data_IF_407653420080
#
_entry.id   IF_407653420080
#
_cell.length_a   1.000
_cell.length_b   1.000
_cell.length_c   1.000
_cell.angle_alpha   90.00
_cell.angle_beta   90.00
_cell.angle_gamma   90.00
#
_symmetry.space_group_name_H-M   'P 1'
#
loop_
_entity.id
_entity.type
_entity.pdbx_description
1 polymer ?
#
# COMPACT_ATOMS: atom_id res chain seq x y z
N UNK A 1 27.15 -12.86 -3.78
CA UNK A 1 26.13 -12.61 -3.79
C UNK A 1 25.81 -11.64 -4.97
N UNK A 2 25.58 -11.54 -6.24
CA UNK A 2 25.71 -10.42 -7.42
C UNK A 2 24.47 -9.16 -6.50
N UNK A 3 25.44 -7.84 -6.43
CA UNK A 3 24.88 -6.86 -5.81
C UNK A 3 23.74 -6.47 -6.83
N UNK A 4 22.49 -6.65 -7.10
CA UNK A 4 21.90 -5.87 -8.24
C UNK A 4 22.06 -4.36 -8.40
N UNK A 5 22.60 -3.78 -9.16
CA UNK A 5 22.52 -2.11 -9.70
C UNK A 5 21.45 -2.05 -9.43
N UNK A 6 20.69 -1.24 -8.56
CA UNK A 6 19.72 0.01 -8.34
C UNK A 6 18.73 0.87 -9.17
N UNK A 7 19.52 0.96 -10.75
CA UNK A 7 19.35 1.54 -11.19
C UNK A 7 17.75 1.22 -11.39
N UNK A 8 16.60 2.48 -11.19
CA UNK A 8 15.22 2.77 -11.98
C UNK A 8 15.39 2.76 -13.62
N UNK A 9 14.52 1.72 -13.47
CA UNK A 9 14.20 1.83 -15.15
C UNK A 9 13.45 2.64 -15.46
N UNK A 10 13.70 3.71 -15.94
CA UNK A 10 12.73 4.45 -17.08
C UNK A 10 12.78 4.07 -18.29
N UNK A 11 12.23 2.68 -18.03
CA UNK A 11 12.04 2.08 -19.63
C UNK A 11 10.73 2.05 -19.82
N UNK A 12 10.14 3.23 -20.81
CA UNK A 12 8.83 3.21 -20.94
C UNK A 12 8.71 5.18 -21.86
N UNK A 13 8.13 4.84 -23.09
CA UNK A 13 7.93 5.79 -23.98
C UNK A 13 6.99 6.43 -22.95
N UNK A 14 6.61 7.61 -22.70
CA UNK A 14 5.65 8.41 -21.86
C UNK A 14 4.22 9.09 -23.26
N UNK A 15 3.68 8.63 -22.53
CA UNK A 15 2.26 9.42 -23.55
C UNK A 15 1.92 10.51 -23.06
N UNK A 16 2.50 11.40 -24.08
CA UNK A 16 1.91 12.92 -23.34
C UNK A 16 0.46 13.28 -23.74
N UNK A 17 -0.10 12.35 -23.97
CA UNK A 17 -1.79 12.58 -24.25
C UNK A 17 -3.17 13.08 -23.18
N UNK A 18 -1.94 13.65 -21.98
CA UNK A 18 -3.23 14.02 -20.63
C UNK A 18 -2.93 15.32 -20.61
N UNK A 19 -2.42 16.36 -21.06
CA UNK A 19 -2.05 17.63 -20.57
C UNK A 19 -2.91 18.49 -22.15
N UNK A 20 -3.47 18.56 -22.49
CA UNK A 20 -4.59 19.60 -22.93
C UNK A 20 -5.32 20.24 -22.43
N UNK A 21 -4.42 21.11 -21.32
CA UNK A 21 -4.54 22.40 -20.60
C UNK A 21 -4.80 23.79 -21.60
N UNK A 22 -5.45 24.44 -21.86
CA UNK A 22 -5.14 25.33 -22.52
C UNK A 22 -4.12 26.04 -22.71
N UNK A 23 -2.89 26.47 -23.79
CA UNK A 23 -1.97 27.14 -23.76
C UNK A 23 -1.05 27.06 -24.27
N UNK A 24 -0.52 26.83 -25.34
CA UNK A 24 0.78 26.48 -25.97
C UNK A 24 2.04 27.25 -25.36
N UNK A 25 1.73 27.10 -23.88
CA UNK A 25 3.93 27.49 -23.60
C UNK A 25 4.48 26.89 -23.51
N UNK A 26 5.18 26.91 -24.32
CA UNK A 26 6.49 25.68 -23.94
C UNK A 26 7.02 25.96 -23.13
N UNK A 27 7.48 24.93 -22.35
CA UNK A 27 8.04 25.10 -20.71
C UNK A 27 9.63 24.97 -21.07
N UNK A 28 10.06 25.96 -20.17
CA UNK A 28 11.56 25.87 -20.24
C UNK A 28 12.40 25.32 -19.33
N UNK A 29 12.75 23.76 -19.50
CA UNK A 29 13.08 23.11 -18.41
C UNK A 29 14.30 23.28 -17.99
N UNK A 30 14.71 24.33 -17.81
CA UNK A 30 16.16 24.98 -17.14
C UNK A 30 15.90 25.84 -16.15
N UNK A 31 15.01 26.13 -16.53
CA UNK A 31 14.76 27.32 -14.83
C UNK A 31 14.57 26.66 -13.85
N UNK A 32 15.30 27.61 -12.79
CA UNK A 32 14.81 27.19 -11.36
C UNK A 32 13.44 27.03 -10.90
N UNK A 33 13.19 26.11 -10.53
CA UNK A 33 11.92 25.96 -9.60
C UNK A 33 12.37 25.91 -7.94
N UNK A 34 13.27 25.70 -7.64
CA UNK A 34 13.51 25.99 -6.30
C UNK A 34 15.04 25.47 -5.80
N UNK A 35 15.77 25.54 -4.81
CA UNK A 35 16.99 25.40 -4.54
C UNK A 35 17.46 24.98 -3.06
N UNK A 36 18.03 24.16 -3.09
CA UNK A 36 18.45 23.20 -1.68
C UNK A 36 19.59 23.52 -1.44
N UNK A 37 20.32 23.72 -0.47
CA UNK A 37 21.92 24.61 -0.11
C UNK A 37 22.27 24.98 -0.99
N UNK A 38 21.81 26.12 -1.81
CA UNK A 38 23.01 26.81 -2.77
C UNK A 38 22.34 25.97 -4.18
N UNK A 39 22.26 24.49 -4.29
CA UNK A 39 22.29 23.73 -5.58
C UNK A 39 20.43 24.26 -5.96
N UNK A 40 20.82 24.60 -7.47
CA UNK A 40 19.39 24.42 -8.16
C UNK A 40 18.76 23.41 -8.78
N UNK A 41 17.74 23.65 -8.50
CA UNK A 41 16.66 22.50 -9.08
C UNK A 41 16.07 22.92 -9.99
N UNK A 42 16.55 22.46 -11.56
CA UNK A 42 15.78 22.76 -12.75
C UNK A 42 14.27 22.26 -13.02
N UNK A 43 13.31 22.68 -13.49
CA UNK A 43 12.40 22.49 -13.59
C UNK A 43 11.97 21.32 -14.85
N UNK A 44 12.93 20.81 -15.22
CA UNK A 44 12.86 19.62 -16.61
C UNK A 44 13.07 18.68 -15.45
N UNK A 45 13.51 18.27 -13.94
CA UNK A 45 14.35 17.50 -13.24
C UNK A 45 12.61 17.06 -12.93
N UNK A 46 11.82 18.25 -12.20
CA UNK A 46 10.62 18.07 -11.48
C UNK A 46 9.39 17.53 -12.15
N UNK A 47 9.52 18.47 -13.94
CA UNK A 47 8.61 17.91 -14.65
C UNK A 47 8.67 16.37 -14.73
N UNK A 48 9.55 15.95 -15.23
CA UNK A 48 9.57 14.40 -15.17
C UNK A 48 9.82 13.72 -14.15
N UNK A 49 10.24 14.02 -13.49
CA UNK A 49 9.37 13.18 -11.94
C UNK A 49 7.97 13.25 -11.90
N UNK A 50 7.24 14.34 -12.00
CA UNK A 50 6.08 14.60 -11.78
C UNK A 50 4.71 13.66 -12.71
N UNK A 51 5.49 13.44 -14.03
CA UNK A 51 4.70 13.36 -15.51
C UNK A 51 5.47 11.50 -14.95
N UNK A 52 6.31 10.86 -14.73
CA UNK A 52 6.45 9.87 -13.96
C UNK A 52 5.30 9.24 -12.73
N UNK A 53 5.17 10.46 -12.08
CA UNK A 53 4.12 9.95 -11.08
C UNK A 53 2.61 9.58 -11.50
N UNK A 54 2.69 10.64 -12.46
CA UNK A 54 1.03 10.87 -12.82
C UNK A 54 0.86 9.61 -14.21
N UNK A 55 1.99 9.42 -14.54
CA UNK A 55 1.64 7.78 -15.29
C UNK A 55 1.60 6.67 -14.39
N UNK A 56 2.04 6.54 -12.97
CA UNK A 56 1.88 5.56 -12.32
C UNK A 56 0.44 5.30 -11.47
N UNK A 57 0.29 6.54 -11.82
CA UNK A 57 -1.37 6.53 -10.83
C UNK A 57 -2.53 6.58 -11.44
N UNK A 58 -2.30 6.96 -13.02
CA UNK A 58 -3.11 7.07 -13.65
C UNK A 58 -3.13 5.12 -14.15
N UNK A 59 -2.29 4.63 -14.45
CA UNK A 59 -2.30 3.05 -14.44
C UNK A 59 -2.92 2.46 -13.44
N UNK A 60 -2.92 2.75 -12.17
CA UNK A 60 -3.40 2.38 -11.11
C UNK A 60 -5.04 2.42 -11.40
N UNK A 61 -5.00 3.54 -11.20
CA UNK A 61 -7.26 3.87 -11.62
C UNK A 61 -7.53 3.26 -12.72
N UNK A 62 -6.96 3.22 -14.17
CA UNK A 62 -7.37 2.60 -14.87
C UNK A 62 -7.38 0.70 -14.40
N UNK A 63 -6.72 0.50 -13.82
CA UNK A 63 -6.45 -1.06 -13.55
C UNK A 63 -7.64 -1.61 -12.54
N UNK A 64 -8.20 -0.11 -11.47
CA UNK A 64 -8.91 -0.78 -10.37
C UNK A 64 -10.86 -0.40 -10.90
N UNK A 65 -10.66 1.65 -11.31
CA UNK A 65 -11.56 1.31 -11.62
C UNK A 65 -12.52 1.98 -13.12
N UNK A 66 -11.38 1.05 -14.39
CA UNK A 66 -11.72 0.75 -15.45
C UNK A 66 -11.90 2.49 -16.13
N UNK A 67 -11.78 3.45 -15.66
CA UNK A 67 -11.15 4.71 -16.19
C UNK A 67 -10.43 5.50 -15.36
N UNK A 68 -9.49 6.67 -16.16
CA UNK A 68 -8.94 7.56 -15.19
C UNK A 68 -9.07 8.81 -15.78
N UNK A 69 -10.10 9.10 -16.51
CA UNK A 69 -10.99 10.35 -17.49
C UNK A 69 -10.90 11.60 -16.44
N UNK A 70 -9.96 12.60 -16.22
CA UNK A 70 -10.50 13.72 -15.56
C UNK A 70 -9.64 13.54 -14.07
N UNK A 71 -9.25 12.72 -13.69
CA UNK A 71 -9.13 12.30 -12.32
C UNK A 71 -8.60 13.62 -12.12
N UNK A 72 -6.74 14.38 -12.71
CA UNK A 72 -5.90 15.26 -12.82
C UNK A 72 -6.89 16.73 -12.36
N UNK A 73 -7.84 16.83 -12.90
CA UNK A 73 -8.63 17.98 -13.20
C UNK A 73 -9.38 18.24 -11.72
N UNK A 74 -10.12 17.12 -11.21
CA UNK A 74 -10.73 17.12 -10.34
C UNK A 74 -10.15 17.73 -8.69
N UNK A 75 -11.28 18.59 -8.13
CA UNK A 75 -10.77 19.30 -6.66
C UNK A 75 -10.90 18.48 -5.78
N UNK A 76 -9.19 18.40 -5.49
CA UNK A 76 -8.79 17.49 -4.31
C UNK A 76 -9.16 18.57 -2.90
N UNK A 77 -9.56 19.78 -2.48
CA UNK A 77 -9.33 20.25 -1.69
C UNK A 77 -10.49 21.31 -1.85
N UNK A 78 -11.27 21.16 -1.28
CA UNK A 78 -12.98 22.17 -1.87
C UNK A 78 -12.45 23.89 -1.14
N UNK A 79 -11.97 23.66 0.16
CA UNK A 79 -11.60 25.48 0.68
C UNK A 79 -10.37 25.53 -0.03
N UNK A 80 -9.25 25.33 -1.00
CA UNK A 80 -8.51 25.77 -1.62
C UNK A 80 -8.65 25.80 -3.05
N UNK A 81 -9.62 25.00 -3.51
CA UNK A 81 -10.24 24.70 -4.94
C UNK A 81 -8.61 24.42 -5.38
N UNK A 82 -7.80 23.82 -5.33
CA UNK A 82 -6.75 23.02 -5.52
C UNK A 82 -7.25 21.56 -6.31
N UNK A 83 -6.60 21.27 -7.26
CA UNK A 83 -6.93 19.88 -7.87
C UNK A 83 -5.49 18.79 -7.74
N UNK A 84 -6.22 17.68 -7.64
CA UNK A 84 -5.28 16.73 -7.97
C UNK A 84 -3.81 16.54 -8.45
N UNK A 85 -4.02 17.40 -9.75
CA UNK A 85 -3.28 17.96 -10.74
C UNK A 85 -2.19 18.80 -9.76
N UNK A 86 -2.47 19.82 -9.01
CA UNK A 86 -1.71 21.03 -8.37
C UNK A 86 -0.95 20.08 -7.34
N UNK A 87 -2.12 19.37 -6.41
CA UNK A 87 -1.41 18.55 -5.52
C UNK A 87 0.18 17.34 -6.04
N UNK A 88 -0.68 16.60 -6.68
CA UNK A 88 0.56 15.93 -7.74
C UNK A 88 2.06 17.12 -7.70
N UNK A 89 2.03 18.19 -8.45
CA UNK A 89 2.95 18.51 -9.05
C UNK A 89 3.84 19.62 -7.67
N UNK A 90 3.27 19.90 -6.44
CA UNK A 90 3.25 19.82 -5.08
C UNK A 90 4.42 18.91 -4.27
N UNK A 91 3.39 18.20 -4.32
CA UNK A 91 4.06 16.93 -3.53
C UNK A 91 5.64 16.56 -4.63
N UNK A 92 5.40 16.16 -5.90
CA UNK A 92 6.85 16.04 -6.86
C UNK A 92 7.85 16.95 -6.46
N UNK A 93 7.95 18.06 -6.15
CA UNK A 93 8.47 19.41 -5.89
C UNK A 93 9.09 18.94 -5.16
N UNK A 94 8.31 18.71 -3.52
CA UNK A 94 9.06 18.04 -2.04
C UNK A 94 9.75 16.85 -2.49
N UNK A 95 9.20 16.08 -3.04
CA UNK A 95 9.67 14.38 -3.34
C UNK A 95 10.99 14.79 -3.71
N UNK A 96 11.43 15.87 -5.02
CA UNK A 96 12.74 16.21 -5.86
C UNK A 96 14.03 16.63 -4.49
N UNK A 97 13.26 17.63 -4.08
CA UNK A 97 13.97 18.24 -2.47
C UNK A 97 14.40 17.64 -1.84
N UNK A 98 13.90 16.63 -1.33
CA UNK A 98 13.97 15.67 -0.06
C UNK A 98 15.04 14.87 -1.16
N UNK A 99 15.30 14.41 -2.52
CA UNK A 99 16.24 13.58 -2.63
C UNK A 99 17.68 14.12 -3.31
N UNK A 100 17.35 15.57 -3.39
CA UNK A 100 19.05 16.49 -3.06
C UNK A 100 19.29 16.66 -1.65
N UNK A 101 18.50 16.65 -0.76
CA UNK A 101 18.92 16.29 0.73
C UNK A 101 19.52 15.04 0.84
N UNK A 102 18.86 14.48 0.50
CA UNK A 102 19.88 12.62 0.59
C UNK A 102 21.33 12.83 -0.34
N UNK A 103 20.86 13.69 -1.61
CA UNK A 103 22.08 13.32 -2.43
C UNK A 103 23.58 13.85 -1.15
N UNK A 104 22.95 15.27 -0.71
CA UNK A 104 23.94 16.14 0.01
C UNK A 104 24.26 14.98 1.03
N UNK A 105 23.40 14.43 2.00
CA UNK A 105 24.10 13.62 3.20
C UNK A 105 24.43 12.40 2.49
N UNK A 106 24.48 12.05 1.59
CA UNK A 106 25.15 10.54 0.95
C UNK A 106 26.35 9.83 1.36
N UNK A 107 27.63 10.73 1.64
CA UNK A 107 28.71 11.05 2.00
C UNK A 107 28.83 10.35 3.27
N UNK A 108 27.85 11.08 4.38
CA UNK A 108 27.59 10.71 5.71
C UNK A 108 27.20 9.22 6.45
N UNK A 109 27.02 8.80 5.17
CA UNK A 109 25.95 7.40 5.16
C UNK A 109 26.90 6.46 4.52
N UNK A 110 28.12 7.10 3.86
CA UNK A 110 29.20 6.32 3.23
C UNK A 110 28.36 5.56 2.12
N UNK A 111 27.40 6.35 1.02
CA UNK A 111 27.04 6.25 0.04
C UNK A 111 27.33 7.11 -0.76
N UNK A 112 27.83 6.12 -2.12
CA UNK A 112 28.26 7.13 -3.52
C UNK A 112 27.44 5.84 -4.98
N UNK A 113 27.75 6.78 -5.88
CA UNK A 113 27.44 6.10 -7.08
C UNK A 113 28.58 4.92 -7.18
N UNK A 114 28.75 3.95 -7.56
CA UNK A 114 29.46 3.22 -8.46
C UNK A 114 29.92 3.29 -9.64
N UNK A 115 30.95 3.49 -10.26
CA UNK A 115 31.11 3.21 -12.23
C UNK A 115 30.00 2.75 -12.99
N UNK A 116 29.74 1.41 -12.00
CA UNK A 116 28.63 0.64 -12.74
C UNK A 116 27.17 1.40 -12.11
N UNK A 117 26.95 1.84 -11.32
CA UNK A 117 25.66 2.50 -11.45
C UNK A 117 25.59 4.04 -12.25
N UNK A 118 26.84 4.30 -12.76
CA UNK A 118 27.14 5.74 -13.28
C UNK A 118 26.51 5.53 -14.88
N UNK A 119 27.60 4.45 -15.36
CA UNK A 119 27.07 3.69 -16.69
C UNK A 119 25.75 3.62 -16.83
N UNK A 120 25.40 2.79 -16.09
CA UNK A 120 23.67 2.20 -16.61
C UNK A 120 22.89 3.48 -16.30
N UNK A 121 23.07 4.54 -15.47
CA UNK A 121 22.44 5.63 -15.27
C UNK A 121 22.78 6.61 -16.96
N UNK A 122 23.48 6.64 -17.07
CA UNK A 122 24.19 7.07 -18.72
C UNK A 122 23.34 6.33 -19.77
N UNK A 123 23.36 5.13 -19.92
CA UNK A 123 22.54 3.94 -20.77
C UNK A 123 21.08 4.25 -20.69
N UNK A 124 20.54 4.39 -19.15
CA UNK A 124 19.14 4.21 -19.01
C UNK A 124 18.34 5.88 -19.74
N UNK A 125 19.37 7.17 -19.30
CA UNK A 125 19.11 8.35 -20.04
C UNK A 125 19.31 8.26 -21.69
N UNK A 126 19.89 7.65 -21.75
CA UNK A 126 20.06 8.00 -23.33
C UNK A 126 19.05 6.97 -24.19
N UNK A 127 18.55 5.86 -23.57
CA UNK A 127 17.78 4.76 -24.02
C UNK A 127 16.48 5.57 -24.03
N UNK A 128 16.12 6.36 -22.74
CA UNK A 128 14.79 7.25 -22.63
C UNK A 128 14.86 8.36 -23.73
N UNK A 129 15.98 8.89 -23.74
CA UNK A 129 16.16 10.04 -25.26
C UNK A 129 15.63 9.35 -26.35
N UNK A 130 16.15 8.22 -26.78
CA UNK A 130 16.04 7.42 -28.33
C UNK A 130 14.42 6.76 -28.28
N UNK A 131 14.14 6.51 -27.28
CA UNK A 131 12.49 5.92 -27.06
C UNK A 131 11.77 6.91 -27.23
N UNK A 132 12.07 8.31 -26.96
CA UNK A 132 10.54 8.98 -26.85
C UNK A 132 11.07 9.86 -28.90
N UNK A 133 9.94 10.69 -28.80
CA UNK A 133 10.08 11.80 -30.35
C UNK A 133 10.39 12.89 -29.40
N UNK A 134 11.00 13.37 -30.57
CA UNK A 134 11.24 14.75 -30.59
C UNK A 134 10.55 16.21 -29.69
N UNK A 135 8.94 15.80 -30.26
CA UNK A 135 7.75 16.26 -29.44
C UNK A 135 7.47 15.90 -28.15
N UNK A 136 7.51 14.71 -28.03
CA UNK A 136 7.44 14.33 -26.45
C UNK A 136 8.73 15.18 -25.73
N UNK A 137 9.90 14.67 -26.40
CA UNK A 137 10.78 15.05 -25.15
C UNK A 137 10.79 17.00 -24.80
N UNK A 138 10.34 17.88 -25.95
CA UNK A 138 10.15 19.32 -26.22
C UNK A 138 8.99 19.36 -24.92
N UNK A 139 7.51 18.64 -24.97
CA UNK A 139 6.59 19.22 -24.13
C UNK A 139 7.13 18.47 -22.80
N UNK A 140 8.07 17.53 -22.41
CA UNK A 140 8.64 17.00 -21.36
C UNK A 140 9.46 18.51 -20.59
N UNK A 141 9.84 19.17 -21.20
CA UNK A 141 10.53 20.44 -21.51
C UNK A 141 12.36 19.84 -20.69
N UNK A 142 12.58 18.56 -20.87
CA UNK A 142 13.74 17.75 -20.39
C UNK A 142 14.96 17.77 -21.02
N UNK A 143 16.36 17.72 -21.15
CA UNK A 143 17.49 17.19 -21.60
C UNK A 143 18.09 15.84 -21.22
N UNK A 144 18.98 15.54 -21.59
CA UNK A 144 19.50 14.41 -21.69
C UNK A 144 20.04 14.10 -19.70
N UNK A 145 20.74 15.35 -19.69
CA UNK A 145 21.63 15.43 -18.22
C UNK A 145 20.15 15.78 -17.27
N UNK A 146 19.36 16.00 -17.32
CA UNK A 146 18.39 16.18 -16.28
C UNK A 146 17.81 14.66 -16.51
N UNK A 147 17.29 13.84 -17.04
CA UNK A 147 17.06 13.06 -16.64
C UNK A 147 18.34 11.55 -16.25
N UNK A 148 19.35 12.40 -16.47
CA UNK A 148 20.88 11.30 -15.56
C UNK A 148 20.72 11.87 -14.77
N UNK A 149 20.06 13.09 -13.95
CA UNK A 149 20.17 13.35 -12.35
C UNK A 149 18.81 12.86 -11.88
N UNK A 150 17.64 12.60 -12.40
CA UNK A 150 16.92 12.45 -11.71
C UNK A 150 17.39 10.80 -11.04
N UNK A 151 17.39 10.16 -12.33
CA UNK A 151 18.00 8.39 -12.11
C UNK A 151 19.02 8.69 -11.07
N UNK A 152 20.11 9.77 -10.73
CA UNK A 152 21.34 10.12 -9.80
C UNK A 152 20.63 10.07 -8.74
N UNK A 153 19.12 10.47 -8.33
CA UNK A 153 19.00 11.29 -7.44
C UNK A 153 17.83 9.77 -6.86
N UNK A 154 17.19 9.47 -7.47
CA UNK A 154 16.79 7.92 -7.08
C UNK A 154 17.15 6.88 -6.94
N UNK A 155 18.49 7.01 -7.41
CA UNK A 155 19.56 5.78 -6.95
C UNK A 155 20.19 5.96 -5.66
N UNK A 156 20.26 7.14 -5.45
CA UNK A 156 20.79 7.59 -4.54
C UNK A 156 20.13 7.38 -3.10
N UNK A 157 18.40 7.93 -3.71
CA UNK A 157 17.80 7.55 -2.32
C UNK A 157 17.26 6.28 -2.43
N UNK A 158 17.41 5.47 -2.83
CA UNK A 158 17.62 3.93 -2.99
C UNK A 158 18.67 3.33 -1.56
N UNK A 159 19.53 3.79 -2.22
CA UNK A 159 21.13 3.42 -1.44
C UNK A 159 21.19 3.67 -0.23
N UNK A 160 20.16 5.07 0.30
CA UNK A 160 20.35 5.84 1.52
C UNK A 160 19.28 5.27 2.57
N UNK A 161 18.37 4.36 1.79
CA UNK A 161 17.46 3.52 2.70
C UNK A 161 18.20 2.79 3.76
N UNK A 162 18.45 1.40 3.40
CA UNK A 162 19.47 0.84 4.45
C UNK A 162 19.82 1.50 5.62
N UNK A 163 20.58 2.12 5.15
CA UNK A 163 21.66 3.26 6.24
C UNK A 163 20.94 3.80 7.31
N UNK A 164 19.89 4.13 6.91
CA UNK A 164 19.09 5.55 7.75
C UNK A 164 18.03 4.99 8.45
N UNK A 165 17.70 3.40 7.45
CA UNK A 165 16.77 2.59 9.06
C UNK A 165 17.47 2.03 9.51
N UNK A 166 18.99 1.84 9.66
CA UNK A 166 19.29 1.13 10.39
C UNK A 166 19.92 1.77 11.58
N UNK A 167 20.03 2.89 11.32
CA UNK A 167 20.38 4.21 12.51
C UNK A 167 19.00 4.29 13.59
N UNK A 168 18.29 3.79 13.14
CA UNK A 168 16.89 3.87 14.07
C UNK A 168 16.11 2.76 14.83
N UNK A 169 17.30 1.91 15.05
CA UNK A 169 17.33 0.23 15.58
C UNK A 169 15.41 -0.05 15.84
N UNK A 170 14.73 0.29 14.80
CA UNK A 170 13.68 -0.28 14.70
C UNK A 170 13.60 -1.70 15.01
N UNK A 171 12.24 -2.32 15.86
CA UNK A 171 12.04 -3.00 16.68
C UNK A 171 10.63 -3.47 16.38
N UNK A 172 10.33 -4.42 16.27
CA UNK A 172 8.68 -4.99 16.31
C UNK A 172 8.89 -5.51 17.41
N UNK A 173 7.96 -5.82 18.61
CA UNK A 173 7.71 -6.42 19.86
C UNK A 173 7.33 -7.69 19.62
N UNK A 174 6.95 -9.11 20.48
CA UNK A 174 6.30 -9.87 20.23
C UNK A 174 5.00 -9.85 20.67
N UNK A 175 4.35 -8.82 21.87
CA UNK A 175 3.13 -8.19 21.45
C UNK A 175 2.52 -7.60 20.34
N UNK A 176 3.31 -6.84 19.84
CA UNK A 176 2.37 -6.24 18.39
C UNK A 176 2.35 -7.24 17.24
N UNK A 177 3.61 -8.24 17.53
CA UNK A 177 3.45 -9.33 16.02
C UNK A 177 2.64 -10.46 16.10
N UNK A 178 2.36 -11.05 17.26
CA UNK A 178 2.14 -12.21 17.75
C UNK A 178 0.29 -12.14 17.55
N UNK A 179 -0.09 -13.09 16.49
CA UNK A 179 -1.36 -13.64 15.82
C UNK A 179 -2.15 -14.60 16.47
N UNK A 180 -3.13 -14.41 16.60
CA UNK A 180 -3.91 -15.76 16.88
C UNK A 180 -4.76 -15.69 15.38
N UNK A 181 -4.98 -16.93 14.59
CA UNK A 181 -5.61 -17.44 14.07
C UNK A 181 -7.07 -18.27 14.39
N UNK A 182 -8.17 -17.64 13.53
CA UNK A 182 -8.96 -18.46 13.35
C UNK A 182 -9.69 -18.81 12.45
N UNK A 183 -11.06 -19.45 12.49
CA UNK A 183 -11.75 -19.50 10.97
C UNK A 183 -13.41 -19.54 11.28
N UNK A 184 -14.03 -18.86 10.30
CA UNK A 184 -15.02 -18.64 10.77
C UNK A 184 -16.53 -18.51 9.68
N UNK A 185 -17.73 -18.78 9.84
CA UNK A 185 -18.59 -18.66 8.69
C UNK A 185 -19.25 -17.48 9.10
N UNK A 186 -19.54 -16.42 7.97
CA UNK A 186 -20.41 -14.92 8.78
C UNK A 186 -21.62 -15.08 7.83
N UNK A 187 -22.64 -14.67 8.48
CA UNK A 187 -24.07 -15.47 7.31
C UNK A 187 -24.92 -13.30 8.32
N UNK A 188 -24.26 -13.23 6.98
CA UNK A 188 -25.16 -11.31 6.82
C UNK A 188 -26.73 -11.21 7.03
N UNK A 189 -27.09 -10.62 7.40
CA UNK A 189 -28.35 -10.14 8.13
C UNK A 189 -28.91 -8.61 7.20
N UNK A 190 -28.05 -8.07 7.05
CA UNK A 190 -27.82 -7.07 6.14
C UNK A 190 -28.53 -7.08 4.89
N UNK A 191 -29.13 -5.99 4.56
CA UNK A 191 -29.76 -5.67 3.40
C UNK A 191 -31.28 -5.02 3.42
N UNK A 192 -31.46 -4.18 2.65
CA UNK A 192 -33.01 -3.44 2.07
C UNK A 192 -34.14 -4.35 2.24
N UNK A 193 -33.63 -5.66 1.54
CA UNK A 193 -35.25 -6.98 1.61
C UNK A 193 -35.18 -7.73 2.04
N UNK A 194 -34.47 -7.77 3.71
CA UNK A 194 -33.89 -8.97 4.56
C UNK A 194 -35.46 -8.70 5.40
N UNK A 195 -36.35 -9.62 5.53
CA UNK A 195 -37.32 -9.50 6.24
C UNK A 195 -36.68 -10.41 8.08
N UNK A 196 -37.27 -10.12 8.91
CA UNK A 196 -37.38 -10.59 10.01
C UNK A 196 -37.23 -12.50 9.91
N UNK A 197 -38.72 -13.03 8.94
CA UNK A 197 -38.50 -14.67 8.63
C UNK A 197 -36.84 -14.89 8.18
N UNK A 198 -36.56 -14.18 7.36
CA UNK A 198 -34.70 -14.44 7.21
C UNK A 198 -33.88 -14.11 7.86
N UNK A 199 -33.94 -13.05 8.71
CA UNK A 199 -33.23 -13.39 9.99
C UNK A 199 -33.29 -14.49 10.76
N UNK A 200 -35.01 -15.12 11.25
CA UNK A 200 -34.76 -16.18 12.02
C UNK A 200 -34.19 -17.39 11.37
N UNK A 201 -34.80 -17.68 10.16
CA UNK A 201 -33.97 -18.66 8.88
C UNK A 201 -32.25 -18.64 9.02
N UNK A 202 -31.73 -17.76 8.81
CA UNK A 202 -30.35 -17.33 8.49
C UNK A 202 -29.76 -18.12 10.54
N UNK A 203 -30.82 -17.53 11.22
CA UNK A 203 -29.86 -17.40 12.45
C UNK A 203 -30.32 -19.46 13.17
N UNK A 204 -30.76 -20.06 12.37
CA UNK A 204 -31.30 -21.45 12.67
C UNK A 204 -30.47 -22.14 11.59
N UNK A 205 -30.10 -21.56 10.73
CA UNK A 205 -28.63 -22.20 9.88
C UNK A 205 -27.26 -21.92 10.09
N UNK A 206 -27.21 -20.65 10.99
CA UNK A 206 -26.25 -20.37 11.71
C UNK A 206 -25.97 -21.57 12.77
N UNK A 207 -26.68 -22.14 13.74
CA UNK A 207 -26.91 -22.73 14.49
C UNK A 207 -26.65 -24.30 14.03
N UNK A 208 -27.32 -25.31 13.08
CA UNK A 208 -27.00 -26.00 12.31
C UNK A 208 -25.51 -26.08 12.20
N UNK A 209 -24.90 -25.15 11.61
CA UNK A 209 -23.49 -25.51 11.33
C UNK A 209 -22.83 -25.04 12.61
N UNK A 210 -23.10 -24.75 13.44
CA UNK A 210 -22.55 -24.90 14.92
C UNK A 210 -22.45 -26.16 15.95
N UNK A 211 -23.88 -26.48 15.34
CA UNK A 211 -23.86 -27.84 16.18
C UNK A 211 -23.49 -28.81 15.51
N UNK A 212 -23.21 -28.81 14.10
CA UNK A 212 -22.31 -29.72 13.25
C UNK A 212 -21.26 -29.72 13.93
N UNK A 213 -20.33 -28.26 13.96
CA UNK A 213 -18.83 -28.26 14.14
C UNK A 213 -18.74 -28.28 15.81
N UNK A 214 -19.67 -28.15 16.37
CA UNK A 214 -19.50 -29.17 17.85
C UNK A 214 -19.45 -30.33 17.92
N UNK A 215 -20.05 -31.14 17.25
CA UNK A 215 -20.03 -32.39 16.88
C UNK A 215 -18.71 -33.27 16.49
N UNK A 216 -17.75 -32.55 15.72
CA UNK A 216 -17.02 -32.86 14.93
C UNK A 216 -15.94 -31.42 15.19
N UNK A 217 -15.32 -31.13 15.76
CA UNK A 217 -14.66 -29.62 15.90
C UNK A 217 -13.33 -29.72 14.36
N UNK A 218 -13.00 -30.93 14.20
CA UNK A 218 -11.53 -30.75 12.98
C UNK A 218 -12.90 -31.20 11.70
N UNK A 219 -13.75 -30.76 11.74
CA UNK A 219 -14.29 -30.96 10.17
C UNK A 219 -13.84 -29.97 9.64
N UNK A 220 -14.04 -29.80 8.07
CA UNK A 220 -13.80 -28.68 7.22
C UNK A 220 -14.83 -27.72 7.22
N UNK A 221 -14.66 -26.84 8.04
CA UNK A 221 -16.00 -25.72 8.36
C UNK A 221 -16.72 -25.50 7.35
N UNK A 222 -15.90 -25.52 6.23
CA UNK A 222 -16.42 -24.81 5.11
C UNK A 222 -17.41 -25.71 4.12
N UNK A 223 -17.01 -27.34 4.33
CA UNK A 223 -18.24 -28.33 4.18
C UNK A 223 -19.64 -28.60 4.56
N UNK A 224 -19.21 -28.05 5.46
CA UNK A 224 -20.01 -28.27 6.50
C UNK A 224 -21.04 -26.83 6.47
N UNK A 225 -20.82 -25.68 6.79
CA UNK A 225 -21.18 -24.51 5.76
C UNK A 225 -22.82 -24.80 4.98
N UNK A 226 -21.39 -25.35 3.48
CA UNK A 226 -21.81 -25.64 2.06
C UNK A 226 -22.92 -26.80 2.34
N UNK A 227 -23.05 -27.61 3.09
CA UNK A 227 -23.93 -28.97 3.35
C UNK A 227 -25.01 -28.04 3.94
N UNK A 228 -24.79 -27.11 4.62
CA UNK A 228 -26.55 -25.85 5.23
C UNK A 228 -26.81 -25.42 4.16
N UNK A 229 -26.28 -24.20 3.65
CA UNK A 229 -26.76 -23.55 2.23
C UNK A 229 -25.06 -23.15 1.64
N UNK A 230 -25.40 -23.50 -0.17
CA UNK A 230 -24.15 -23.84 -0.96
C UNK A 230 -23.72 -22.46 -1.21
N UNK A 231 -24.06 -20.99 -0.59
CA UNK A 231 -23.44 -19.98 -0.77
C UNK A 231 -22.49 -19.80 0.25
N UNK A 232 -22.79 -20.33 1.47
CA UNK A 232 -21.91 -20.13 2.52
C UNK A 232 -20.73 -21.08 2.78
N UNK A 233 -19.45 -20.22 3.26
CA UNK A 233 -18.17 -21.02 2.93
C UNK A 233 -17.29 -19.95 4.13
N UNK A 234 -16.66 -21.07 5.07
CA UNK A 234 -15.45 -20.61 6.17
C UNK A 234 -14.66 -19.69 5.22
N UNK A 235 -13.85 -18.37 6.35
CA UNK A 235 -12.94 -18.03 5.68
C UNK A 235 -11.98 -18.21 7.20
N UNK A 236 -10.55 -18.44 7.29
CA UNK A 236 -9.48 -17.67 7.74
C UNK A 236 -9.06 -16.09 8.00
N UNK A 237 -9.27 -15.58 9.44
CA UNK A 237 -8.67 -14.55 9.49
C UNK A 237 -8.01 -14.90 11.18
N UNK A 238 -7.14 -13.40 11.17
CA UNK A 238 -6.41 -13.43 12.63
C UNK A 238 -6.47 -12.13 12.76
N UNK A 239 -5.90 -12.28 14.20
CA UNK A 239 -6.18 -10.89 14.69
C UNK A 239 -4.95 -10.82 15.95
N UNK A 240 -4.54 -9.32 16.08
CA UNK A 240 -3.48 -9.56 17.38
C UNK A 240 -3.76 -10.35 18.45
N UNK A 241 -2.90 -11.13 19.43
CA UNK A 241 -3.19 -12.05 20.53
C UNK A 241 -3.29 -11.13 21.79
N UNK A 242 -2.05 -10.36 22.02
CA UNK A 242 -2.59 -9.24 22.93
C UNK A 242 -3.86 -7.85 22.35
N UNK A 243 -4.24 -7.93 23.47
CA UNK A 243 -5.40 -6.92 23.53
C UNK A 243 -4.42 -5.54 23.40
N UNK A 244 -4.84 -4.18 22.74
CA UNK A 244 -4.71 -2.86 22.69
C UNK A 244 -4.30 -1.86 23.89
N UNK A 245 -3.54 -1.56 24.30
CA UNK A 245 -3.89 -1.10 25.93
C UNK A 245 -4.34 0.36 25.51
N UNK A 246 -4.44 0.89 24.40
CA UNK A 246 -4.83 2.29 23.76
C UNK A 246 -6.26 2.13 23.14
N UNK A 247 -7.36 2.43 23.26
CA UNK A 247 -8.60 2.56 22.39
C UNK A 247 -8.66 3.40 21.16
N UNK A 248 -7.46 3.77 20.93
CA UNK A 248 -7.48 4.42 19.85
C UNK A 248 -6.20 3.81 18.90
N UNK A 249 -5.60 2.75 19.25
CA UNK A 249 -4.47 1.84 18.36
C UNK A 249 -5.30 0.95 18.38
N UNK A 250 -6.66 0.61 18.26
CA UNK A 250 -7.61 -1.34 18.30
C UNK A 250 -7.35 -0.95 17.07
N UNK A 251 -6.71 -0.54 16.09
CA UNK A 251 -5.80 -1.17 14.96
C UNK A 251 -5.54 -2.53 14.66
N UNK A 252 -6.03 -3.65 15.24
CA UNK A 252 -6.72 -4.61 14.96
C UNK A 252 -7.03 -4.73 13.60
N UNK A 253 -7.16 -3.43 13.23
CA UNK A 253 -8.01 -3.31 11.89
C UNK A 253 -8.95 -3.95 11.81
N UNK A 254 -10.02 -3.13 12.36
CA UNK A 254 -11.53 -3.75 13.28
C UNK A 254 -12.28 -4.68 11.38
N UNK A 255 -11.51 -5.45 11.57
CA UNK A 255 -11.94 -6.20 10.03
C UNK A 255 -12.58 -7.59 10.56
N UNK A 256 -13.17 -7.05 12.16
CA UNK A 256 -14.14 -8.23 12.87
C UNK A 256 -14.74 -7.19 13.65
N UNK A 257 -16.24 -7.82 14.32
CA UNK A 257 -16.59 -7.05 15.20
C UNK A 257 -16.24 -7.39 16.70
N UNK A 258 -16.35 -6.17 17.77
CA UNK A 258 -15.80 -6.98 19.18
C UNK A 258 -16.70 -7.78 19.75
N UNK A 259 -17.60 -8.71 19.39
CA UNK A 259 -18.22 -9.57 19.85
C UNK A 259 -17.79 -11.01 19.60
N UNK A 260 -17.33 -10.41 18.32
CA UNK A 260 -16.14 -12.25 17.45
C UNK A 260 -15.20 -11.84 18.29
N UNK A 261 -14.22 -11.12 18.26
CA UNK A 261 -12.58 -10.76 19.03
C UNK A 261 -13.36 -11.13 20.66
N UNK A 262 -14.19 -10.86 21.55
CA UNK A 262 -14.18 -10.82 22.55
C UNK A 262 -14.24 -12.91 22.76
N UNK A 263 -15.13 -13.27 22.44
CA UNK A 263 -15.33 -14.75 21.95
C UNK A 263 -14.33 -15.69 21.82
N UNK A 264 -13.81 -15.36 20.55
CA UNK A 264 -12.29 -15.91 20.59
C UNK A 264 -11.17 -15.57 21.60
N UNK A 265 -11.08 -14.93 22.37
CA UNK A 265 -10.21 -14.37 23.49
C UNK A 265 -10.55 -15.33 24.61
N UNK A 266 -11.73 -15.91 24.55
CA UNK A 266 -11.48 -16.87 25.68
C UNK A 266 -11.19 -18.49 24.64
N UNK A 267 -11.40 -18.55 23.86
CA UNK A 267 -11.53 -19.99 23.78
C UNK A 267 -9.89 -20.57 23.57
N UNK A 268 -9.79 -22.05 23.28
CA UNK A 268 -8.11 -22.41 23.35
C UNK A 268 -8.25 -23.26 21.69
N UNK A 269 -7.27 -23.38 21.56
CA UNK A 269 -6.67 -23.98 20.03
C UNK A 269 -7.84 -25.05 19.96
N UNK A 270 -7.99 -24.80 18.49
CA UNK A 270 -8.88 -26.29 18.17
C UNK A 270 -10.53 -25.97 19.21
N UNK A 271 -11.17 -25.12 19.56
CA UNK A 271 -12.18 -24.88 20.11
C UNK A 271 -13.29 -24.19 19.04
N UNK A 272 -14.28 -24.64 19.35
CA UNK A 272 -15.38 -24.24 18.54
C UNK A 272 -16.05 -23.28 20.00
N UNK A 273 -16.72 -21.87 18.99
CA UNK A 273 -17.58 -21.36 20.18
C UNK A 273 -18.77 -22.01 20.76
N UNK A 274 -18.88 -22.03 22.04
CA UNK A 274 -20.28 -22.34 22.66
C UNK A 274 -21.69 -21.91 22.30
N UNK A 275 -21.71 -20.78 21.63
CA UNK A 275 -23.00 -20.17 20.90
C UNK A 275 -22.86 -19.65 19.96
N UNK A 276 -23.68 -19.28 18.92
CA UNK A 276 -24.03 -18.25 17.56
C UNK A 276 -23.37 -17.13 18.28
N UNK A 277 -22.39 -16.11 17.15
CA UNK A 277 -22.33 -14.71 17.16
C UNK A 277 -23.32 -14.03 17.05
N UNK A 278 -24.22 -13.09 17.71
CA UNK A 278 -24.61 -12.70 17.23
C UNK A 278 -24.30 -10.85 16.81
N UNK A 279 -24.38 -10.27 15.72
CA UNK A 279 -23.73 -8.74 15.46
C UNK A 279 -24.78 -8.01 14.99
N UNK A 280 -24.47 -6.83 14.91
CA UNK A 280 -25.25 -5.61 13.93
C UNK A 280 -25.46 -6.00 12.74
N UNK A 281 -24.27 -7.10 12.11
CA UNK A 281 -24.50 -7.31 10.47
C UNK A 281 -25.23 -8.68 10.06
N UNK A 282 -25.15 -9.52 11.74
CA UNK A 282 -25.46 -10.84 11.50
C UNK A 282 -24.71 -11.92 11.88
N UNK A 283 -24.55 -13.18 11.86
CA UNK A 283 -24.89 -14.29 12.69
C UNK A 283 -22.75 -14.80 12.18
N UNK A 284 -21.71 -15.07 13.14
CA UNK A 284 -21.14 -16.12 13.34
C UNK A 284 -20.61 -17.15 13.86
N UNK A 285 -20.22 -17.98 13.32
CA UNK A 285 -19.95 -19.28 13.64
C UNK A 285 -18.06 -19.29 13.72
N UNK A 286 -17.91 -19.68 14.80
CA UNK A 286 -16.00 -19.42 15.14
C UNK A 286 -15.34 -20.77 15.81
N UNK A 287 -14.30 -21.11 15.11
CA UNK A 287 -13.25 -21.76 15.39
C UNK A 287 -12.07 -20.78 15.89
N UNK A 288 -11.50 -20.88 16.89
CA UNK A 288 -10.24 -20.35 17.32
C UNK A 288 -9.33 -21.46 16.42
N UNK A 289 -8.24 -21.21 15.72
CA UNK A 289 -7.13 -22.61 15.30
C UNK A 289 -6.35 -22.17 16.03
N UNK A 290 -5.46 -21.57 16.38
CA UNK A 290 -4.22 -21.48 17.19
C UNK A 290 -4.40 -19.60 17.52
N UNK A 291 -4.02 -19.79 19.10
CA UNK A 291 -3.66 -18.40 20.21
C UNK A 291 -2.12 -17.85 19.37
N UNK A 292 -1.14 -18.63 18.95
CA UNK A 292 0.05 -18.06 18.48
C UNK A 292 0.35 -18.86 17.48
N UNK A 293 0.02 -18.11 16.09
CA UNK A 293 0.41 -18.68 15.07
C UNK A 293 1.90 -18.26 14.40
N UNK A 294 2.49 -19.25 14.56
CA UNK A 294 4.03 -18.57 13.53
C UNK A 294 4.28 -18.07 12.75
N UNK A 295 3.29 -18.45 11.55
CA UNK A 295 3.11 -18.24 10.07
C UNK A 295 2.24 -17.16 9.80
N UNK A 296 1.38 -16.69 10.80
CA UNK A 296 0.58 -15.10 10.81
C UNK A 296 1.09 -14.51 11.97
N UNK A 297 2.39 -14.53 12.43
CA UNK A 297 3.14 -13.87 13.44
C UNK A 297 4.28 -13.52 12.40
N UNK A 298 4.94 -14.25 11.67
CA UNK A 298 6.11 -13.91 10.81
C UNK A 298 5.42 -12.99 10.22
N UNK A 299 4.42 -13.43 9.26
CA UNK A 299 4.27 -12.26 8.28
C UNK A 299 3.29 -10.84 8.83
N UNK A 300 3.23 -10.81 10.11
CA UNK A 300 2.32 -9.66 10.56
C UNK A 300 3.87 -8.80 10.90
N UNK A 301 4.77 -9.29 11.46
CA UNK A 301 6.23 -9.42 11.94
C UNK A 301 6.85 -8.31 11.14
N UNK A 302 7.04 -8.67 9.93
CA UNK A 302 7.80 -8.43 7.97
C UNK A 302 6.76 -7.33 8.21
N UNK A 303 5.52 -7.35 7.74
CA UNK A 303 4.64 -5.74 7.38
C UNK A 303 4.69 -4.71 8.40
N UNK A 304 4.52 -5.09 9.97
CA UNK A 304 5.25 -3.71 10.77
C UNK A 304 6.31 -3.49 10.93
N UNK A 305 7.47 -4.43 10.65
CA UNK A 305 8.74 -3.98 10.43
C UNK A 305 9.11 -2.95 9.16
N UNK A 306 8.38 -3.30 8.06
CA UNK A 306 8.42 -2.80 6.59
C UNK A 306 7.73 -1.59 7.34
N UNK A 307 6.94 -1.30 7.67
CA UNK A 307 5.52 0.13 8.10
C UNK A 307 6.90 0.87 8.77
N UNK A 308 7.47 0.11 10.07
CA UNK A 308 8.14 1.13 10.90
C UNK A 308 8.97 1.71 9.95
N UNK A 309 10.11 0.95 9.52
CA UNK A 309 11.13 1.29 8.13
C UNK A 309 10.62 2.50 7.22
N UNK A 310 9.65 2.48 7.03
CA UNK A 310 9.05 3.20 5.83
C UNK A 310 8.77 4.47 6.47
N UNK A 311 8.37 4.78 7.67
CA UNK A 311 7.61 5.42 8.58
C UNK A 311 9.02 6.66 8.65
N UNK A 312 10.07 6.06 9.43
CA UNK A 312 10.87 6.28 10.33
C UNK A 312 12.26 6.74 8.86
N UNK A 313 11.90 6.47 7.28
CA UNK A 313 12.83 7.01 6.17
C UNK A 313 12.02 8.61 5.70
#
# INVERSE_FOLDING_TARGET
MAKRTAVAALAGVMSVGMLTGCGSKTLDGTKTVATVDGTDIPLGVVSLYAREQQQRTTAMYMSYMGSADNIWDQTADEDSGETYGDQAVTSSLESIEKMYILKEKASDYNVELTDEDETAIADAASQFMAANSEETIKELAVTEDQVKTLLELQTIQKKMYDPIVAEGNITVSDDEANQTTFTYVSISTSGDDVTDEDKETKKEQAQEILDKMKEDPTADMSEVAQGVDESYSAVQGNFTTKESEDEDEDSSGAAYPDEVISVLRGLKDGEVADDIIETDTGYYVVRLDKINDEDATASKRESLQNSKESTYY
#
